data_IF_740476974068
#
_entry.id   IF_740476974068
#
_cell.length_a   1.000
_cell.length_b   1.000
_cell.length_c   1.000
_cell.angle_alpha   90.00
_cell.angle_beta   90.00
_cell.angle_gamma   90.00
#
_symmetry.space_group_name_H-M   'P 1'
#
loop_
_entity.id
_entity.type
_entity.pdbx_description
1 polymer ?
#
# COMPACT_ATOMS: atom_id res chain seq x y z
N UNK A 1 -11.40 -15.20 -1.38
CA UNK A 1 -11.86 -15.81 -0.15
C UNK A 1 -13.15 -14.90 0.58
N UNK A 2 -13.18 -13.76 0.08
CA UNK A 2 -14.96 -12.71 0.84
C UNK A 2 -15.72 -13.24 -0.17
N UNK A 3 -15.99 -13.57 -0.93
CA UNK A 3 -17.00 -14.25 -1.67
C UNK A 3 -17.67 -15.71 -1.31
N UNK A 4 -16.58 -16.32 -0.69
CA UNK A 4 -16.63 -17.54 -0.13
C UNK A 4 -17.12 -17.81 1.72
N UNK A 5 -16.27 -16.67 2.31
CA UNK A 5 -16.98 -16.52 3.40
C UNK A 5 -17.28 -15.13 3.83
N UNK A 6 -18.22 -15.21 5.19
CA UNK A 6 -18.50 -14.29 5.52
C UNK A 6 -17.77 -13.36 6.48
N UNK A 7 -16.79 -12.40 5.80
CA UNK A 7 -15.97 -12.20 6.62
C UNK A 7 -15.59 -10.39 6.64
N UNK A 8 -17.00 -9.91 5.95
CA UNK A 8 -17.39 -8.60 6.87
C UNK A 8 -18.84 -8.50 7.01
N UNK A 9 -19.16 -7.75 7.69
CA UNK A 9 -20.75 -7.96 7.95
C UNK A 9 -21.34 -7.42 7.05
N UNK A 10 -22.02 -8.13 6.35
CA UNK A 10 -23.48 -7.29 5.38
C UNK A 10 -24.44 -8.16 6.00
N UNK A 11 -24.94 -6.34 5.80
CA UNK A 11 -26.57 -6.34 6.19
C UNK A 11 -27.29 -7.28 6.12
N UNK A 12 -27.35 -8.48 4.92
CA UNK A 12 -28.61 -8.60 4.36
C UNK A 12 -27.44 -10.43 4.39
N UNK A 13 -26.61 -10.75 4.94
CA UNK A 13 -26.25 -11.83 4.94
C UNK A 13 -26.50 -12.34 6.82
N UNK A 14 -27.40 -13.70 6.50
CA UNK A 14 -27.89 -14.21 7.96
C UNK A 14 -26.56 -15.18 8.65
N UNK A 15 -25.48 -15.57 7.95
CA UNK A 15 -24.53 -15.85 8.51
C UNK A 15 -23.65 -14.80 8.81
N UNK A 16 -23.73 -15.36 10.41
CA UNK A 16 -22.38 -14.63 11.71
C UNK A 16 -20.86 -13.86 10.91
N UNK A 17 -20.74 -13.29 10.57
CA UNK A 17 -19.16 -12.73 10.05
C UNK A 17 -18.36 -12.82 11.03
N UNK A 18 -16.98 -13.60 10.31
CA UNK A 18 -16.59 -13.95 10.73
C UNK A 18 -15.44 -13.07 11.24
N UNK A 19 -15.25 -13.82 12.62
CA UNK A 19 -14.08 -12.52 13.75
C UNK A 19 -12.91 -12.83 13.81
N UNK A 20 -12.27 -12.56 12.66
CA UNK A 20 -10.81 -12.19 12.50
C UNK A 20 -10.19 -11.49 12.91
N UNK A 21 -8.83 -11.48 13.85
CA UNK A 21 -8.60 -10.27 14.51
C UNK A 21 -7.14 -10.22 13.86
N UNK A 22 -6.75 -9.25 13.15
CA UNK A 22 -5.51 -9.34 12.36
C UNK A 22 -4.37 -8.27 13.23
N UNK A 23 -2.86 -8.43 13.54
CA UNK A 23 -2.40 -7.21 14.62
C UNK A 23 -1.13 -6.66 13.85
N UNK A 24 -0.92 -5.79 13.11
CA UNK A 24 -0.38 -4.79 12.70
C UNK A 24 0.97 -3.79 13.29
N UNK A 25 1.96 -3.99 12.62
CA UNK A 25 2.98 -2.71 14.03
C UNK A 25 3.05 -1.82 12.35
N UNK A 26 2.98 0.06 12.87
CA UNK A 26 3.46 1.04 12.55
C UNK A 26 4.88 0.87 11.79
N UNK A 27 4.90 1.46 10.12
CA UNK A 27 5.82 0.77 9.42
C UNK A 27 7.04 2.35 10.02
N UNK A 28 6.71 3.27 10.98
CA UNK A 28 7.04 4.53 10.76
C UNK A 28 7.72 4.43 12.42
N UNK A 29 7.11 3.82 13.61
CA UNK A 29 6.96 3.76 15.18
C UNK A 29 6.25 2.66 15.36
N UNK A 30 7.55 1.96 15.18
CA UNK A 30 7.41 0.32 15.56
C UNK A 30 6.70 0.26 17.39
N UNK A 31 6.94 1.09 17.81
CA UNK A 31 5.81 0.78 19.32
C UNK A 31 4.91 1.04 18.87
N UNK A 32 3.88 1.56 18.25
CA UNK A 32 2.52 2.20 17.76
C UNK A 32 2.07 0.77 17.20
N UNK A 33 1.26 -0.49 17.61
CA UNK A 33 0.71 -1.04 16.86
C UNK A 33 -1.28 -0.83 16.72
N UNK A 34 -2.00 -1.55 15.83
CA UNK A 34 -2.93 -1.49 15.45
C UNK A 34 -3.82 -3.33 15.44
N UNK A 35 -4.59 -3.86 15.95
CA UNK A 35 -5.41 -4.21 15.71
C UNK A 35 -6.46 -4.34 15.93
N UNK A 36 -7.39 -4.85 14.59
CA UNK A 36 -8.15 -4.80 14.36
C UNK A 36 -9.54 -6.13 13.39
N UNK A 37 -10.66 -6.16 13.89
CA UNK A 37 -11.11 -7.22 13.39
C UNK A 37 -11.99 -7.00 11.76
N UNK A 38 -11.69 -8.03 10.89
CA UNK A 38 -12.08 -7.87 9.39
C UNK A 38 -10.49 -8.08 8.88
N UNK A 39 -11.18 -8.23 7.25
CA UNK A 39 -9.99 -8.57 6.60
C UNK A 39 -9.73 -7.09 5.68
N UNK A 40 -10.87 -6.53 6.07
CA UNK A 40 -10.58 -5.25 4.39
C UNK A 40 -8.93 -4.94 5.36
N UNK A 41 -8.35 -5.01 7.26
CA UNK A 41 -7.50 -4.36 7.78
C UNK A 41 -6.43 -4.79 7.52
N UNK A 42 -6.84 -6.44 7.19
CA UNK A 42 -5.01 -7.59 6.60
C UNK A 42 -4.99 -6.81 5.08
N UNK A 43 -6.02 -6.70 4.52
CA UNK A 43 -6.07 -6.21 3.12
C UNK A 43 -5.32 -4.68 2.77
N UNK A 44 -5.36 -3.75 3.45
CA UNK A 44 -4.63 -2.70 3.75
C UNK A 44 -3.55 -3.04 4.06
N UNK A 45 -2.84 -3.58 5.20
CA UNK A 45 -1.41 -3.90 5.80
C UNK A 45 -1.13 -4.44 4.23
N UNK A 46 -1.56 -5.70 3.83
CA UNK A 46 -0.61 -6.45 3.03
C UNK A 46 -0.29 -5.86 1.59
N UNK A 47 -1.43 -4.58 1.19
CA UNK A 47 -1.22 -3.53 0.10
C UNK A 47 -0.25 -2.88 0.17
N UNK A 48 -0.20 -2.29 1.31
CA UNK A 48 0.71 -1.54 2.28
C UNK A 48 2.02 -2.02 1.79
N UNK A 49 2.53 -2.77 2.32
CA UNK A 49 3.86 -3.48 1.67
C UNK A 49 4.42 -4.11 0.74
N UNK A 50 3.13 -4.62 0.02
CA UNK A 50 3.36 -4.50 -1.57
C UNK A 50 3.74 -3.23 -2.23
N UNK A 51 3.32 -2.29 -1.73
CA UNK A 51 3.73 -0.60 -2.36
C UNK A 51 5.71 -0.43 -1.22
N UNK A 52 5.42 -1.02 -0.08
CA UNK A 52 6.74 -0.83 0.43
C UNK A 52 7.62 -1.64 -0.44
N UNK A 53 7.85 -3.01 -0.76
CA UNK A 53 8.34 -3.95 -1.91
C UNK A 53 8.42 -3.15 -2.84
N UNK A 54 7.81 -2.87 -4.12
CA UNK A 54 7.88 -2.01 -4.77
C UNK A 54 8.75 -1.11 -5.19
N UNK A 55 8.62 -0.38 -3.72
CA UNK A 55 9.67 1.11 -3.14
C UNK A 55 10.84 0.63 -3.60
N UNK A 56 11.40 -0.50 -2.74
CA UNK A 56 12.28 -0.81 -2.34
C UNK A 56 13.24 -1.92 -4.00
N UNK A 57 12.42 -2.69 -4.47
CA UNK A 57 12.73 -2.91 -5.54
C UNK A 57 13.12 -1.53 -6.92
N UNK A 58 12.28 -0.42 -6.85
CA UNK A 58 12.61 1.16 -7.67
C UNK A 58 13.90 1.22 -7.29
N UNK A 59 14.40 1.56 -6.08
CA UNK A 59 15.39 1.61 -5.97
C UNK A 59 16.70 0.97 -5.67
N UNK A 60 16.47 -0.51 -5.66
CA UNK A 60 17.46 -1.72 -6.08
C UNK A 60 17.73 -1.97 -7.60
N UNK A 61 16.65 -0.93 -8.40
CA UNK A 61 17.20 -1.55 -9.82
C UNK A 61 18.22 -0.79 -10.24
N UNK A 62 19.23 -1.05 -11.39
CA UNK A 62 20.06 -0.40 -11.52
C UNK A 62 20.14 0.77 -12.46
N UNK A 63 19.75 2.09 -12.52
CA UNK A 63 19.70 2.88 -13.23
C UNK A 63 20.40 3.33 -14.13
N UNK A 64 21.53 2.59 -14.39
CA UNK A 64 22.65 3.03 -14.97
C UNK A 64 22.01 2.92 -16.56
N UNK A 65 21.40 2.01 -16.99
CA UNK A 65 20.68 1.88 -18.34
C UNK A 65 19.39 2.26 -18.45
N UNK A 66 19.24 2.43 -19.84
CA UNK A 66 17.85 3.44 -20.42
C UNK A 66 16.81 2.01 -19.53
N UNK A 67 17.40 0.54 -19.87
CA UNK A 67 16.31 -0.33 -19.66
C UNK A 67 15.44 -0.06 -17.89
N UNK A 68 16.86 -0.08 -17.61
CA UNK A 68 16.74 0.15 -15.63
C UNK A 68 16.45 1.42 -15.62
N UNK A 69 16.33 2.01 -15.64
CA UNK A 69 15.29 3.76 -15.71
C UNK A 69 13.57 3.08 -15.71
N UNK A 70 13.87 2.62 -16.84
CA UNK A 70 11.84 1.87 -17.23
C UNK A 70 12.01 1.12 -16.33
N UNK A 71 12.83 0.00 -15.87
CA UNK A 71 11.83 -0.44 -14.86
C UNK A 71 11.29 0.02 -13.79
N UNK A 72 12.63 0.77 -12.83
CA UNK A 72 12.62 1.60 -11.77
C UNK A 72 11.62 2.40 -11.65
N UNK A 73 11.37 2.94 -13.10
CA UNK A 73 10.21 3.90 -13.25
C UNK A 73 8.62 3.24 -13.07
N UNK A 74 8.51 1.81 -13.71
CA UNK A 74 7.18 0.97 -12.98
C UNK A 74 7.16 0.75 -11.63
N UNK A 75 8.22 0.19 -11.15
CA UNK A 75 8.42 -0.46 -9.38
C UNK A 75 7.92 0.94 -8.82
N UNK A 76 8.20 2.15 -8.93
CA UNK A 76 7.69 3.36 -8.21
C UNK A 76 6.58 3.80 -8.68
N UNK A 77 6.00 3.77 -9.68
CA UNK A 77 4.47 4.32 -10.16
C UNK A 77 3.81 2.91 -9.74
N UNK A 78 4.24 1.42 -9.07
CA UNK A 78 3.42 0.27 -8.72
C UNK A 78 2.77 0.76 -7.34
N UNK A 79 3.85 0.86 -6.66
CA UNK A 79 4.24 1.46 -5.53
C UNK A 79 3.30 2.82 -4.67
N UNK A 80 3.55 3.37 -5.96
CA UNK A 80 2.03 4.85 -5.70
C UNK A 80 0.95 4.32 -6.14
N UNK A 81 0.97 3.10 -6.86
CA UNK A 81 -0.71 2.97 -7.31
C UNK A 81 -1.26 1.71 -5.85
N UNK A 82 -0.20 1.21 -5.13
CA UNK A 82 -0.18 0.51 -3.86
C UNK A 82 -0.85 1.53 -2.74
N UNK A 83 -0.24 2.50 -2.42
CA UNK A 83 -0.59 3.08 -1.07
C UNK A 83 -2.14 3.98 -1.69
N UNK A 84 -2.08 4.63 -2.93
CA UNK A 84 -3.45 5.19 -3.66
C UNK A 84 -4.74 4.09 -3.44
N UNK A 85 -4.23 2.94 -3.66
CA UNK A 85 -5.56 2.29 -3.16
C UNK A 85 -6.02 2.25 -1.81
N UNK A 86 -4.35 1.72 -0.98
CA UNK A 86 -5.25 1.72 0.23
C UNK A 86 -5.57 2.92 0.67
N UNK A 87 -5.27 4.05 0.72
CA UNK A 87 -6.04 4.97 0.96
C UNK A 87 -7.28 5.38 0.50
N UNK A 88 -7.41 4.97 -0.81
CA UNK A 88 -8.77 5.75 -1.79
C UNK A 88 -10.21 4.99 -1.32
N UNK A 89 -9.92 3.78 -1.00
CA UNK A 89 -10.54 3.08 -1.09
C UNK A 89 -10.51 1.57 -0.09
N UNK A 90 -9.56 0.66 0.90
CA UNK A 90 -9.39 -0.11 1.34
C UNK A 90 -9.52 0.70 2.93
N UNK A 91 -9.24 1.77 3.42
CA UNK A 91 -9.25 2.50 4.53
C UNK A 91 -10.80 2.55 4.88
N UNK A 92 -11.75 2.72 3.96
CA UNK A 92 -12.77 3.18 4.42
C UNK A 92 -13.62 2.26 4.81
N UNK A 93 -13.18 0.92 4.81
CA UNK A 93 -13.71 -0.52 4.92
C UNK A 93 -13.00 -0.69 6.06
N UNK A 94 -12.24 -0.55 6.99
CA UNK A 94 -11.24 -0.78 8.50
C UNK A 94 -12.17 -0.08 9.52
N UNK A 95 -11.89 -0.88 10.38
CA UNK A 95 -12.71 -0.20 11.75
C UNK A 95 -11.49 0.70 12.06
N UNK A 96 -12.10 1.91 12.58
CA UNK A 96 -11.01 3.12 13.37
C UNK A 96 -10.22 3.51 12.79
N UNK A 97 -9.02 4.69 13.62
CA UNK A 97 -7.83 5.28 13.37
C UNK A 97 -6.85 4.78 12.83
N UNK A 98 -6.33 4.75 11.83
CA UNK A 98 -4.91 4.24 11.15
C UNK A 98 -4.26 4.33 11.83
N UNK A 99 -2.71 3.47 12.35
CA UNK A 99 -1.63 3.93 12.80
C UNK A 99 -1.15 4.98 11.49
N UNK A 100 0.00 5.93 12.06
CA UNK A 100 0.56 6.95 11.36
C UNK A 100 0.70 6.53 9.92
N UNK A 101 1.55 5.12 9.58
CA UNK A 101 1.35 4.94 8.62
C UNK A 101 0.04 4.57 7.54
N UNK A 102 -0.74 4.44 8.28
CA UNK A 102 -2.08 4.31 7.18
C UNK A 102 -3.03 5.26 7.63
N UNK A 103 -2.43 6.32 7.95
CA UNK A 103 -3.19 7.83 7.80
C UNK A 103 -3.42 8.12 6.50
N UNK A 104 -4.47 9.36 5.97
CA UNK A 104 -4.74 9.75 4.55
C UNK A 104 -3.10 10.12 3.97
N UNK A 105 -2.56 10.96 5.14
CA UNK A 105 -1.27 12.08 5.36
C UNK A 105 -0.58 11.29 4.85
N UNK A 106 0.14 9.76 5.75
CA UNK A 106 1.05 9.41 5.36
C UNK A 106 0.75 8.24 3.94
N UNK A 107 -0.14 7.70 3.34
CA UNK A 107 -0.39 7.32 2.28
C UNK A 107 0.07 8.22 1.30
N UNK A 108 -1.05 9.32 1.21
CA UNK A 108 -0.98 10.61 0.58
C UNK A 108 0.87 10.94 0.21
N UNK A 109 1.48 11.18 1.17
CA UNK A 109 3.22 11.40 1.36
C UNK A 109 3.51 9.80 0.81
N UNK A 110 3.36 9.09 1.01
CA UNK A 110 3.74 7.78 -0.13
C UNK A 110 3.77 8.07 -1.17
N UNK A 111 2.47 8.04 -1.58
CA UNK A 111 2.22 8.04 -3.01
C UNK A 111 2.27 8.88 -3.69
N UNK A 112 2.80 10.05 -3.36
CA UNK A 112 3.50 11.82 -3.84
C UNK A 112 4.97 11.27 -3.92
N UNK A 113 5.43 10.87 -3.06
CA UNK A 113 7.01 10.65 -2.95
C UNK A 113 7.25 9.53 -4.18
N UNK A 114 6.60 8.52 -3.96
CA UNK A 114 6.83 7.04 -5.18
C UNK A 114 6.46 7.96 -6.59
N UNK A 115 5.27 8.99 -7.03
CA UNK A 115 5.21 9.67 -7.86
C UNK A 115 6.61 10.45 -8.67
N UNK A 116 6.74 11.09 -7.39
CA UNK A 116 7.96 11.81 -7.58
C UNK A 116 9.78 11.25 -8.08
N UNK A 117 9.81 9.90 -7.53
CA UNK A 117 10.74 9.04 -7.63
C UNK A 117 10.65 8.19 -9.35
N UNK A 118 9.40 8.14 -9.85
CA UNK A 118 9.06 7.55 -11.27
C UNK A 118 9.25 8.88 -11.87
N UNK A 119 8.93 10.15 -11.68
CA UNK A 119 9.47 11.32 -12.63
C UNK A 119 10.62 11.89 -12.76
N UNK A 120 11.59 11.21 -11.83
CA UNK A 120 12.71 11.68 -11.33
C UNK A 120 13.70 10.27 -12.40
N UNK A 121 13.22 9.25 -12.70
CA UNK A 121 13.96 8.38 -13.54
C UNK A 121 13.33 8.53 -15.01
N UNK A 122 12.25 9.17 -15.43
CA UNK A 122 11.88 10.05 -16.68
C UNK A 122 12.83 10.78 -17.11
N UNK A 123 13.20 11.83 -16.23
CA UNK A 123 14.15 12.54 -16.34
C UNK A 123 15.47 12.50 -16.90
N UNK A 124 16.04 11.52 -16.11
CA UNK A 124 16.94 10.62 -15.92
C UNK A 124 17.49 10.23 -17.51
N UNK A 125 16.33 9.31 -17.56
CA UNK A 125 16.04 8.84 -19.29
C UNK A 125 16.33 9.81 -20.68
N UNK A 126 15.38 11.25 -19.99
CA UNK A 126 15.45 12.25 -21.02
C UNK A 126 16.82 12.84 -21.08
N UNK A 127 17.72 12.81 -20.24
CA UNK A 127 18.79 13.17 -20.26
C UNK A 127 20.00 12.18 -21.04
N UNK A 128 19.76 10.48 -21.02
CA UNK A 128 20.54 10.13 -21.70
C UNK A 128 20.27 9.84 -22.89
N UNK A 129 19.11 9.72 -23.14
CA UNK A 129 18.63 9.72 -24.50
C UNK A 129 19.02 11.28 -25.72
#
# INVERSE_FOLDING_TARGET
MEQRFPCNGDASSTRTPLQLQFTWTDSFCPRKKSTQTGISFEKAAVMFNIGALESQLGVQTDRSTVEGLKLACHHFMRAAGAFKEVKDKIIEQTLGIGTPDMSAEGLGLLTYLMLAQAQACFYEKAIKD
#
